data_IF_839941412163
#
_entry.id   IF_839941412163
#
_cell.length_a   1.000
_cell.length_b   1.000
_cell.length_c   1.000
_cell.angle_alpha   90.00
_cell.angle_beta   90.00
_cell.angle_gamma   90.00
#
_symmetry.space_group_name_H-M   'P 1'
#
loop_
_entity.id
_entity.type
_entity.pdbx_description
1 polymer ?
#
# COMPACT_ATOMS: atom_id res chain seq x y z
N UNK A 1 12.84 -19.33 -2.64
CA UNK A 1 12.87 -18.22 -1.77
C UNK A 1 11.67 -17.62 -2.19
N UNK A 2 11.02 -16.55 -1.37
CA UNK A 2 9.69 -16.04 -1.63
C UNK A 2 10.02 -15.25 -2.79
N UNK A 3 9.49 -15.29 -3.96
CA UNK A 3 9.44 -13.78 -4.79
C UNK A 3 8.16 -13.30 -4.77
N UNK A 4 8.48 -11.87 -5.38
CA UNK A 4 7.44 -10.79 -5.35
C UNK A 4 6.11 -11.12 -6.22
N UNK A 5 5.08 -10.83 -6.01
CA UNK A 5 3.78 -11.03 -6.57
C UNK A 5 3.05 -9.99 -7.13
N UNK A 6 2.72 -9.16 -7.78
CA UNK A 6 1.86 -8.32 -8.01
C UNK A 6 0.66 -8.44 -9.06
N UNK A 7 -0.53 -8.09 -8.78
CA UNK A 7 -1.37 -7.48 -9.65
C UNK A 7 -2.26 -6.31 -9.72
N UNK A 8 -2.72 -5.95 -10.96
CA UNK A 8 -3.14 -4.23 -11.23
C UNK A 8 -4.49 -5.00 -11.58
N UNK A 9 -5.25 -3.19 -11.43
CA UNK A 9 -6.72 -3.21 -11.05
C UNK A 9 -7.45 -2.23 -11.94
N UNK A 10 -8.31 -1.63 -13.15
CA UNK A 10 -8.56 -3.18 -12.92
C UNK A 10 -8.41 -3.81 -14.03
N UNK A 11 -8.73 -5.40 -13.67
CA UNK A 11 -8.12 -6.47 -14.41
C UNK A 11 -7.67 -6.43 -16.16
N UNK A 12 -8.54 -5.12 -16.71
CA UNK A 12 -8.83 -5.02 -18.03
C UNK A 12 -8.22 -4.36 -18.79
N UNK A 13 -6.88 -3.62 -17.57
CA UNK A 13 -5.96 -2.82 -18.22
C UNK A 13 -4.60 -3.80 -18.24
N UNK A 14 -3.38 -2.78 -18.94
CA UNK A 14 -2.10 -3.75 -18.55
C UNK A 14 -1.85 -2.46 -17.25
N UNK A 15 -0.85 -3.61 -16.37
CA UNK A 15 -0.17 -2.35 -15.36
C UNK A 15 0.56 -1.53 -15.85
N UNK A 16 0.69 -0.19 -15.01
CA UNK A 16 1.46 0.99 -15.31
C UNK A 16 2.94 0.38 -14.90
N UNK A 17 3.57 1.35 -15.63
CA UNK A 17 5.59 0.46 -15.92
C UNK A 17 6.10 1.60 -14.51
N UNK A 18 5.31 2.56 -13.87
CA UNK A 18 5.74 2.49 -12.97
C UNK A 18 6.03 1.81 -11.37
N UNK A 19 4.32 1.05 -11.46
CA UNK A 19 4.52 0.24 -10.55
C UNK A 19 4.49 -1.39 -10.88
N UNK A 20 5.40 -1.11 -11.85
CA UNK A 20 6.55 -2.40 -11.83
C UNK A 20 7.63 -2.60 -11.16
N UNK A 21 8.07 -0.69 -11.79
CA UNK A 21 9.42 -0.41 -10.97
C UNK A 21 9.29 -0.33 -9.46
N UNK A 22 7.94 0.17 -9.17
CA UNK A 22 8.18 0.43 -7.88
C UNK A 22 8.02 -1.51 -7.14
N UNK A 23 7.06 -2.54 -7.61
CA UNK A 23 7.22 -3.62 -7.29
C UNK A 23 9.24 -4.68 -7.66
N UNK A 24 9.77 -3.72 -8.41
CA UNK A 24 11.39 -3.90 -8.49
C UNK A 24 11.76 -3.87 -7.38
N UNK A 25 11.53 -2.69 -7.11
CA UNK A 25 12.18 -1.82 -5.51
C UNK A 25 12.02 -2.82 -4.72
N UNK A 26 10.53 -3.23 -4.34
CA UNK A 26 10.20 -4.54 -3.18
C UNK A 26 11.12 -5.78 -3.58
N UNK A 27 11.56 -6.01 -5.07
CA UNK A 27 12.18 -7.24 -5.06
C UNK A 27 13.73 -7.08 -4.98
N UNK A 28 14.66 -5.75 -4.92
CA UNK A 28 15.39 -6.01 -4.82
C UNK A 28 15.38 -5.77 -3.16
N UNK A 29 15.05 -5.41 -2.19
CA UNK A 29 15.03 -5.12 -1.36
C UNK A 29 14.68 -6.27 -0.29
N UNK A 30 13.94 -7.27 -0.98
CA UNK A 30 12.93 -8.87 -0.24
C UNK A 30 13.91 -9.37 0.25
N UNK A 31 15.34 -9.57 0.50
CA UNK A 31 15.94 -10.59 1.52
C UNK A 31 16.34 -9.81 3.05
N UNK A 32 15.78 -8.33 3.05
CA UNK A 32 15.70 -7.61 4.28
C UNK A 32 14.29 -7.35 4.88
N UNK A 33 13.47 -7.23 3.63
CA UNK A 33 11.59 -7.25 4.39
C UNK A 33 10.95 -8.35 4.18
N UNK A 34 11.26 -9.42 3.89
CA UNK A 34 10.56 -10.64 3.63
C UNK A 34 10.12 -11.26 4.78
N UNK A 35 8.61 -10.75 5.09
CA UNK A 35 8.15 -11.81 6.23
C UNK A 35 7.49 -12.92 6.21
N UNK A 36 7.88 -13.88 5.14
CA UNK A 36 8.15 -15.68 5.38
C UNK A 36 9.56 -16.00 5.88
N UNK A 37 10.72 -15.50 5.22
CA UNK A 37 11.75 -15.42 5.67
C UNK A 37 12.26 -15.16 7.10
N UNK A 38 12.19 -14.12 7.43
CA UNK A 38 12.19 -13.33 8.96
C UNK A 38 11.23 -14.07 9.92
N UNK A 39 11.94 -14.22 10.85
CA UNK A 39 11.51 -15.06 12.28
C UNK A 39 10.18 -14.62 12.84
N UNK A 40 10.73 -12.67 12.99
CA UNK A 40 9.56 -11.82 13.16
C UNK A 40 9.50 -10.98 12.40
N UNK A 41 7.93 -10.64 11.16
CA UNK A 41 7.83 -9.71 10.44
C UNK A 41 8.59 -8.59 11.03
N UNK A 42 8.79 -7.91 9.92
CA UNK A 42 9.05 -6.47 10.31
C UNK A 42 7.88 -5.88 10.15
N UNK A 43 7.57 -4.42 11.19
CA UNK A 43 6.34 -3.38 11.02
C UNK A 43 6.51 -2.40 9.91
N UNK A 44 5.26 -1.74 9.14
CA UNK A 44 5.67 -1.25 8.49
C UNK A 44 6.38 -0.40 8.06
N UNK A 45 6.61 0.79 9.09
CA UNK A 45 7.51 1.60 9.18
C UNK A 45 9.12 1.16 8.62
N UNK A 46 9.40 0.02 9.46
CA UNK A 46 10.73 -0.75 8.65
C UNK A 46 11.14 -1.10 7.63
N UNK A 47 9.90 -1.77 6.65
CA UNK A 47 9.96 -1.46 5.56
C UNK A 47 9.77 -0.29 4.83
N UNK A 48 9.17 0.66 4.72
CA UNK A 48 9.25 2.05 4.34
C UNK A 48 10.47 2.36 4.52
N UNK A 49 11.22 2.46 5.52
CA UNK A 49 12.92 2.97 5.97
C UNK A 49 13.52 2.43 5.04
N UNK A 50 13.11 0.94 4.54
CA UNK A 50 14.17 0.32 4.07
C UNK A 50 14.20 0.74 2.72
N UNK A 51 12.71 0.63 1.78
CA UNK A 51 12.65 0.99 0.48
C UNK A 51 12.64 2.96 0.16
N UNK A 52 12.92 3.79 1.01
CA UNK A 52 13.07 4.93 1.29
C UNK A 52 13.66 5.66 -0.08
N UNK A 53 15.09 4.68 -0.01
CA UNK A 53 16.00 5.98 -0.91
C UNK A 53 15.51 5.54 -2.25
N UNK A 54 14.97 4.51 -2.55
CA UNK A 54 15.04 4.32 -4.25
C UNK A 54 13.89 4.33 -4.34
N UNK A 55 12.34 4.89 -3.69
CA UNK A 55 11.42 5.56 -3.88
C UNK A 55 11.88 6.69 -3.97
N UNK A 56 12.09 7.51 -3.09
CA UNK A 56 12.69 8.76 -3.80
C UNK A 56 12.99 9.16 -4.48
N UNK A 57 14.30 8.21 -4.68
CA UNK A 57 14.72 7.83 -6.04
C UNK A 57 13.74 7.94 -7.58
N UNK A 58 12.74 7.30 -7.17
CA UNK A 58 12.07 7.55 -8.38
C UNK A 58 10.88 8.74 -8.47
N UNK A 59 11.13 9.64 -7.72
CA UNK A 59 10.26 10.71 -7.18
C UNK A 59 9.45 10.81 -6.13
N UNK A 60 9.28 9.79 -5.87
CA UNK A 60 8.14 9.93 -4.45
C UNK A 60 8.72 10.84 -3.42
N UNK A 61 7.47 11.53 -2.52
CA UNK A 61 7.22 12.12 -1.54
C UNK A 61 7.18 10.91 -0.31
N UNK A 62 7.83 10.88 0.31
CA UNK A 62 8.21 9.14 1.33
C UNK A 62 8.15 10.18 2.84
N UNK A 63 7.16 9.63 3.92
CA UNK A 63 6.94 9.74 5.08
C UNK A 63 8.17 9.30 6.33
N UNK A 64 8.57 10.17 6.74
CA UNK A 64 10.15 10.22 6.79
C UNK A 64 10.26 9.32 8.47
N UNK A 65 8.62 10.14 9.56
CA UNK A 65 8.66 9.37 10.61
C UNK A 65 6.99 9.85 10.86
N UNK A 66 6.35 8.96 12.21
CA UNK A 66 5.43 9.01 12.75
C UNK A 66 5.27 10.47 13.25
N UNK A 67 6.05 11.52 13.32
CA UNK A 67 6.05 12.61 13.69
C UNK A 67 5.02 13.07 12.91
N UNK A 68 4.11 14.27 13.54
CA UNK A 68 2.94 14.95 12.62
C UNK A 68 3.53 15.89 11.56
N UNK A 69 4.69 16.55 11.55
CA UNK A 69 5.53 17.15 10.79
C UNK A 69 6.13 16.35 9.41
N UNK A 70 6.41 14.98 9.60
CA UNK A 70 7.17 14.02 8.21
C UNK A 70 6.04 13.11 7.93
N UNK A 71 4.22 13.41 8.57
CA UNK A 71 3.55 13.01 7.46
C UNK A 71 2.95 13.55 6.39
N UNK A 72 3.00 12.44 5.12
CA UNK A 72 2.27 13.16 3.94
C UNK A 72 1.08 12.93 4.24
N UNK A 73 0.10 14.74 3.91
CA UNK A 73 -1.10 14.74 3.83
C UNK A 73 -1.76 14.80 2.53
N UNK A 74 -2.75 13.93 1.76
CA UNK A 74 -3.67 14.33 1.17
C UNK A 74 -4.84 15.01 0.90
N UNK A 75 -5.40 16.14 0.75
CA UNK A 75 -6.24 16.99 0.91
C UNK A 75 -7.41 16.00 0.43
N UNK A 76 -9.07 16.05 0.99
CA UNK A 76 -9.59 15.19 1.09
C UNK A 76 -11.53 16.30 1.05
N UNK A 77 -11.02 17.10 1.71
CA UNK A 77 -12.36 18.63 1.16
C UNK A 77 -11.27 19.98 0.90
N UNK A 78 -12.09 20.78 0.00
CA UNK A 78 -11.43 21.97 0.50
C UNK A 78 -12.15 23.03 0.57
N UNK A 79 -12.12 23.93 1.98
CA UNK A 79 -12.82 25.02 2.06
C UNK A 79 -12.78 26.21 1.37
N UNK A 80 -13.43 27.13 1.99
CA UNK A 80 -13.41 28.59 1.43
C UNK A 80 -11.98 28.68 1.09
N UNK A 81 -11.60 29.60 -0.07
CA UNK A 81 -10.61 29.89 -0.95
C UNK A 81 -9.57 28.74 -1.40
N UNK A 82 -9.93 27.61 -1.02
CA UNK A 82 -9.17 26.14 -1.87
C UNK A 82 -8.25 25.92 -0.90
N UNK A 83 -8.46 26.20 0.56
CA UNK A 83 -7.64 25.11 1.98
C UNK A 83 -8.10 24.40 1.82
N UNK A 84 -7.28 22.89 2.02
CA UNK A 84 -7.35 21.74 2.80
C UNK A 84 -8.28 21.75 4.12
N UNK A 85 -9.63 21.33 4.18
CA UNK A 85 -10.21 21.31 5.83
C UNK A 85 -10.45 19.60 6.38
N UNK A 86 -9.95 18.75 5.54
CA UNK A 86 -10.16 17.51 5.60
C UNK A 86 -8.63 16.61 4.53
N UNK A 87 -8.11 16.17 5.54
CA UNK A 87 -6.65 15.25 4.48
C UNK A 87 -6.75 13.97 5.57
N UNK A 88 -6.39 12.87 4.39
CA UNK A 88 -6.15 12.19 5.42
C UNK A 88 -4.37 11.66 4.99
N UNK A 89 -3.67 10.71 5.75
CA UNK A 89 -2.16 10.69 6.32
C UNK A 89 -1.76 9.11 4.77
N UNK A 90 -0.97 9.45 3.75
CA UNK A 90 -0.06 8.19 3.26
C UNK A 90 1.23 7.80 3.48
N UNK A 91 1.53 7.00 3.02
CA UNK A 91 2.86 6.19 3.24
C UNK A 91 3.76 7.40 2.24
N UNK A 92 3.82 7.21 1.36
CA UNK A 92 4.28 7.61 0.08
C UNK A 92 3.21 8.39 -0.88
N UNK A 93 3.77 9.42 -1.63
CA UNK A 93 2.84 10.13 -2.44
C UNK A 93 3.66 10.31 -3.64
N UNK A 94 3.54 10.12 -5.16
CA UNK A 94 4.22 10.58 -6.78
C UNK A 94 3.65 11.59 -6.81
N UNK A 95 3.63 13.24 -7.22
CA UNK A 95 2.84 14.20 -7.97
C UNK A 95 2.30 14.28 -9.11
N UNK A 96 3.31 13.49 -9.94
CA UNK A 96 2.79 13.59 -11.54
C UNK A 96 2.72 12.08 -12.03
N UNK A 97 2.49 11.18 -10.87
CA UNK A 97 1.70 9.97 -11.35
C UNK A 97 0.42 9.88 -10.97
N UNK A 98 -0.08 10.97 -9.91
CA UNK A 98 -0.94 11.13 -8.54
C UNK A 98 -1.15 10.06 -8.27
N UNK A 99 -0.03 9.04 -7.74
CA UNK A 99 -0.27 7.76 -7.04
C UNK A 99 0.49 7.95 -5.76
N UNK A 100 -0.48 7.39 -4.84
CA UNK A 100 -0.37 7.23 -3.72
C UNK A 100 0.47 5.28 -3.25
N UNK A 101 1.15 5.22 -2.40
CA UNK A 101 1.85 3.98 -1.99
C UNK A 101 1.72 3.88 -0.42
N UNK A 102 0.62 2.88 0.34
CA UNK A 102 0.79 2.71 1.18
C UNK A 102 1.45 0.89 1.54
N UNK A 103 1.67 0.78 2.78
CA UNK A 103 2.27 -0.32 2.92
C UNK A 103 2.15 -0.93 4.05
N UNK A 104 1.52 -2.19 4.43
CA UNK A 104 0.87 -2.96 5.27
C UNK A 104 1.87 -3.81 5.76
N UNK A 105 2.31 -4.17 6.79
CA UNK A 105 3.06 -5.23 7.29
C UNK A 105 2.06 -5.80 8.60
N UNK A 106 2.28 -6.99 8.74
CA UNK A 106 2.09 -7.43 10.16
C UNK A 106 0.34 -7.68 9.92
N UNK A 107 -0.39 -7.81 11.04
CA UNK A 107 -2.17 -8.78 10.79
C UNK A 107 -2.82 -7.29 9.80
N UNK A 108 -2.15 -6.77 9.03
CA UNK A 108 -2.87 -5.75 8.18
C UNK A 108 -4.50 -6.19 7.93
N UNK A 109 -4.66 -7.30 7.90
CA UNK A 109 -5.56 -8.21 7.24
C UNK A 109 -6.63 -8.24 8.80
N UNK A 110 -6.15 -8.66 9.58
CA UNK A 110 -6.70 -8.82 10.91
C UNK A 110 -7.15 -7.38 11.65
N UNK A 111 -6.33 -6.01 10.86
CA UNK A 111 -6.79 -5.17 11.46
C UNK A 111 -7.53 -4.14 10.62
N UNK A 112 -8.46 -4.82 9.96
CA UNK A 112 -9.14 -3.91 8.52
C UNK A 112 -7.71 -2.85 7.82
N UNK A 113 -6.88 -2.93 7.66
CA UNK A 113 -5.75 -1.69 7.44
C UNK A 113 -6.22 -1.60 6.18
N UNK A 114 -5.89 -2.94 5.22
CA UNK A 114 -6.53 -2.45 3.74
C UNK A 114 -8.05 -2.12 3.19
N UNK A 115 -8.75 -2.53 4.08
CA UNK A 115 -9.79 -1.68 3.82
C UNK A 115 -10.18 -0.20 4.31
N UNK A 116 -9.58 0.38 5.03
CA UNK A 116 -9.23 1.81 5.47
C UNK A 116 -8.55 2.35 4.16
N UNK A 117 -7.62 2.07 3.53
CA UNK A 117 -6.55 2.60 3.25
C UNK A 117 -7.48 2.71 1.66
N UNK A 118 -8.19 1.48 0.98
CA UNK A 118 -9.27 1.50 -0.24
C UNK A 118 -9.95 2.42 -0.08
N UNK A 119 -11.19 2.65 0.83
CA UNK A 119 -11.86 3.72 1.45
C UNK A 119 -10.99 5.49 1.44
N UNK A 120 -10.11 5.28 1.92
CA UNK A 120 -9.40 6.84 2.17
C UNK A 120 -9.04 7.25 1.51
N UNK A 121 -8.30 6.41 0.42
CA UNK A 121 -7.96 6.66 -1.62
C UNK A 121 -9.09 6.88 -2.35
N UNK A 122 -9.90 6.33 -1.79
CA UNK A 122 -11.55 6.91 -2.53
C UNK A 122 -11.88 8.47 -2.61
N UNK A 123 -11.47 9.27 -1.41
CA UNK A 123 -11.85 10.38 -1.36
C UNK A 123 -10.19 11.40 -1.24
N UNK A 124 -9.12 11.00 -1.69
CA UNK A 124 -8.11 12.15 -1.63
C UNK A 124 -8.16 12.16 -3.00
N UNK A 125 -7.67 13.75 -2.84
CA UNK A 125 -7.99 14.65 -3.86
C UNK A 125 -6.39 14.13 -4.61
N UNK A 126 -6.94 13.94 -5.82
CA UNK A 126 -5.70 14.19 -6.80
C UNK A 126 -5.19 12.77 -6.86
N UNK A 127 -5.79 11.72 -6.38
CA UNK A 127 -5.51 10.36 -6.64
C UNK A 127 -6.29 9.33 -7.70
N UNK A 128 -4.64 9.01 -8.53
CA UNK A 128 -5.21 8.54 -10.03
C UNK A 128 -5.15 6.83 -9.61
N UNK A 129 -3.86 6.07 -9.01
CA UNK A 129 -3.05 5.05 -8.50
C UNK A 129 -3.37 5.08 -7.00
N UNK A 130 -3.61 3.90 -6.77
CA UNK A 130 -2.70 2.80 -5.38
C UNK A 130 -1.94 1.94 -5.64
N UNK A 131 -1.03 2.02 -4.76
CA UNK A 131 -0.21 1.27 -4.37
C UNK A 131 -0.69 0.96 -3.45
N UNK A 132 -0.67 -0.42 -3.23
CA UNK A 132 -1.37 -1.35 -1.63
C UNK A 132 -0.14 -2.83 -1.72
N UNK A 133 1.20 -2.12 -0.59
CA UNK A 133 2.08 -3.91 -0.45
C UNK A 133 1.55 -4.19 0.70
N UNK A 134 1.40 -5.81 0.68
CA UNK A 134 1.22 -6.56 1.95
C UNK A 134 1.97 -7.75 1.60
N UNK A 135 2.29 -8.21 2.97
CA UNK A 135 2.78 -9.48 3.19
C UNK A 135 2.64 -10.71 2.22
N UNK A 136 2.83 -11.12 1.52
CA UNK A 136 2.43 -12.46 1.25
C UNK A 136 1.66 -13.54 2.14
N UNK A 137 2.66 -13.93 3.24
CA UNK A 137 2.33 -14.65 4.66
C UNK A 137 2.31 -13.91 5.74
N UNK A 138 1.85 -13.79 6.62
CA UNK A 138 1.96 -13.30 7.97
C UNK A 138 1.99 -14.41 9.20
N UNK A 139 3.48 -15.00 9.93
CA UNK A 139 2.73 -15.65 11.13
C UNK A 139 2.86 -15.14 12.27
N UNK A 140 1.78 -15.51 12.75
CA UNK A 140 1.69 -14.71 14.07
C UNK A 140 1.17 -15.99 15.15
N UNK A 141 1.19 -15.82 16.68
CA UNK A 141 0.98 -16.69 17.85
C UNK A 141 -0.83 -16.48 18.03
N UNK A 142 -1.51 -17.21 18.43
CA UNK A 142 -2.90 -17.11 18.93
C UNK A 142 -3.18 -18.50 19.94
N UNK A 143 -3.34 -18.21 21.34
CA UNK A 143 -3.07 -18.55 22.41
C UNK A 143 -2.20 -20.02 22.18
N UNK A 144 -0.92 -19.19 22.21
CA UNK A 144 0.20 -20.25 21.98
C UNK A 144 0.33 -21.22 20.78
N UNK A 145 -0.56 -21.30 19.82
CA UNK A 145 -0.05 -21.51 18.58
C UNK A 145 -0.12 -21.10 17.71
N UNK A 146 1.61 -21.60 16.83
CA UNK A 146 1.50 -20.66 15.59
C UNK A 146 0.63 -21.02 14.45
N UNK A 147 -0.01 -19.53 14.00
CA UNK A 147 -0.99 -19.35 13.01
C UNK A 147 -0.59 -18.75 11.25
N UNK A 148 -0.77 -18.67 10.46
CA UNK A 148 -0.42 -18.31 9.10
C UNK A 148 -1.67 -17.24 8.94
N UNK A 149 -1.50 -16.09 8.58
CA UNK A 149 -2.11 -15.63 7.59
C UNK A 149 -2.17 -15.34 6.29
N UNK A 150 -3.01 -15.46 5.16
CA UNK A 150 -2.69 -15.58 3.93
C UNK A 150 -2.78 -14.09 3.55
N UNK A 151 -2.53 -12.76 3.86
CA UNK A 151 -2.70 -11.43 3.46
C UNK A 151 -3.33 -11.24 2.12
N UNK A 152 -1.97 -11.48 1.21
CA UNK A 152 -2.11 -11.06 0.08
C UNK A 152 -3.60 -11.71 -1.02
N UNK A 153 -3.29 -12.67 -0.49
CA UNK A 153 -4.42 -13.40 -1.26
C UNK A 153 -5.99 -13.31 -0.60
N UNK A 154 -5.94 -12.77 0.72
CA UNK A 154 -7.37 -12.22 1.40
C UNK A 154 -7.46 -10.30 0.86
N UNK A 155 -6.44 -9.87 0.41
CA UNK A 155 -6.29 -8.61 -0.50
C UNK A 155 -7.13 -8.60 -1.42
N UNK A 156 -5.99 -9.69 -2.06
CA UNK A 156 -6.34 -9.87 -3.46
C UNK A 156 -8.08 -10.44 -3.77
N UNK A 157 -8.48 -10.65 -3.35
CA UNK A 157 -10.12 -11.48 -2.92
C UNK A 157 -11.02 -10.37 -2.65
N UNK A 158 -10.59 -9.35 -1.63
CA UNK A 158 -11.39 -8.30 -1.33
C UNK A 158 -11.23 -7.07 -2.85
N UNK A 159 -10.17 -6.53 -3.31
CA UNK A 159 -9.80 -5.87 -4.14
C UNK A 159 -10.62 -6.29 -5.34
N UNK A 160 -10.47 -7.67 -5.67
CA UNK A 160 -11.80 -8.48 -6.91
C UNK A 160 -12.71 -8.35 -6.79
N UNK A 161 -13.36 -8.33 -5.19
CA UNK A 161 -14.55 -7.95 -5.38
C UNK A 161 -14.84 -6.39 -5.37
N UNK A 162 -14.30 -5.73 -4.81
CA UNK A 162 -14.72 -4.30 -4.92
C UNK A 162 -14.85 -3.77 -6.31
N UNK A 163 -13.50 -4.00 -7.39
CA UNK A 163 -13.64 -4.01 -8.41
C UNK A 163 -14.27 -4.15 -9.54
N UNK A 164 -15.01 -5.25 -9.14
CA UNK A 164 -15.76 -6.29 -9.89
C UNK A 164 -17.17 -5.80 -9.79
N UNK A 165 -17.54 -5.10 -8.25
CA UNK A 165 -19.12 -4.97 -8.71
C UNK A 165 -19.44 -3.79 -9.85
N UNK A 166 -20.92 -3.76 -9.71
CA UNK A 166 -21.46 -3.00 -10.10
C UNK A 166 -22.01 -1.72 -9.81
N UNK A 167 -22.26 -1.49 -8.36
CA UNK A 167 -22.98 -0.27 -7.35
C UNK A 167 -22.15 0.59 -7.31
N UNK A 168 -20.81 0.27 -7.55
CA UNK A 168 -19.89 2.03 -7.75
C UNK A 168 -19.34 1.60 -8.20
N UNK A 169 -17.93 3.06 -8.62
CA UNK A 169 -16.57 2.01 -9.49
C UNK A 169 -15.71 3.60 -8.73
N UNK A 170 -13.98 2.79 -8.33
CA UNK A 170 -13.20 3.37 -7.93
C UNK A 170 -13.01 4.31 -9.30
N UNK A 171 -12.63 5.22 -8.08
CA UNK A 171 -11.90 6.36 -8.92
C UNK A 171 -10.32 6.49 -9.52
N UNK A 172 -9.92 5.64 -8.81
CA UNK A 172 -8.64 5.21 -8.97
C UNK A 172 -7.96 3.42 -9.52
N UNK A 173 -7.08 3.62 -10.22
CA UNK A 173 -6.88 2.72 -10.77
C UNK A 173 -6.05 1.53 -9.66
N UNK A 174 -5.37 0.07 -9.60
CA UNK A 174 -4.94 -0.20 -8.49
C UNK A 174 -4.01 -0.86 -8.68
N UNK A 175 -2.61 -1.39 -7.70
CA UNK A 175 -1.68 -2.60 -7.86
C UNK A 175 -1.58 -2.96 -6.41
N UNK A 176 -1.84 -4.40 -6.16
CA UNK A 176 -1.57 -4.81 -4.99
C UNK A 176 -0.36 -5.17 -5.07
N UNK A 177 1.12 -5.40 -4.64
CA UNK A 177 2.19 -6.14 -4.29
C UNK A 177 1.64 -7.02 -3.37
N UNK A 178 2.92 -8.30 -3.07
CA UNK A 178 2.98 -9.34 -2.14
C UNK A 178 4.26 -9.63 -2.12
N UNK A 179 4.82 -9.44 -0.67
CA UNK A 179 6.18 -9.51 -0.25
C UNK A 179 6.35 -10.21 0.86
#
# INVERSE_FOLDING_TARGET
MADIIFCSFPKTERPKDFSINVANIFKTHLASISTVDLAKGLESDKVLETLRPDLEALGFEVEKSKKKLDKIHRPVFFGDNGEPTVSYEIDAFHKDWKCGLEIEAGRAWMGNAVYRDLVQSLVMAELEHLILAVPRTYKYNSKNKPLISKDYEYSKNLIDTIFSQTRFRLPYSLTLIGY
#
